data_IF_367668323358
#
_entry.id   IF_367668323358
#
_cell.length_a   1.000
_cell.length_b   1.000
_cell.length_c   1.000
_cell.angle_alpha   90.00
_cell.angle_beta   90.00
_cell.angle_gamma   90.00
#
_symmetry.space_group_name_H-M   'P 1'
#
loop_
_entity.id
_entity.type
_entity.pdbx_description
1 polymer ?
#
# COMPACT_ATOMS: atom_id res chain seq x y z
N UNK A 1 -4.76 -11.97 -1.21
CA UNK A 1 -5.64 -12.19 -0.49
C UNK A 1 -5.68 -10.54 -0.03
N UNK A 2 -7.37 -10.14 0.52
CA UNK A 2 -7.71 -8.54 0.80
C UNK A 2 -7.33 -8.15 2.28
N UNK A 3 -7.46 -7.21 2.32
CA UNK A 3 -6.88 -6.51 4.14
C UNK A 3 -7.76 -5.34 3.59
N UNK A 4 -8.50 -4.93 5.10
CA UNK A 4 -9.28 -4.21 5.10
C UNK A 4 -8.63 -3.22 5.73
N UNK A 5 -8.94 -1.83 5.68
CA UNK A 5 -8.07 -0.43 5.90
C UNK A 5 -8.66 -0.67 8.05
N UNK A 6 -9.50 -1.01 8.18
CA UNK A 6 -9.41 -1.39 9.87
C UNK A 6 -8.13 -2.25 10.28
N UNK A 7 -7.75 -3.09 9.42
CA UNK A 7 -6.63 -3.43 10.07
C UNK A 7 -4.87 -3.00 9.98
N UNK A 8 -4.76 -1.69 9.51
CA UNK A 8 -3.87 -1.03 9.48
C UNK A 8 -2.83 -1.48 8.39
N UNK A 9 -2.85 -1.41 7.31
CA UNK A 9 -2.10 -2.07 6.36
C UNK A 9 -0.93 -1.27 6.07
N UNK A 10 -0.93 -0.27 6.65
CA UNK A 10 0.13 0.53 6.46
C UNK A 10 1.62 -0.08 7.45
N UNK A 11 0.77 -0.46 8.52
CA UNK A 11 1.66 -1.37 10.00
C UNK A 11 2.77 -2.57 8.81
N UNK A 12 2.24 -2.96 8.07
CA UNK A 12 2.85 -3.54 7.23
C UNK A 12 4.23 -3.37 6.51
N UNK A 13 3.80 -2.06 5.95
CA UNK A 13 5.14 -1.17 5.04
C UNK A 13 5.65 -0.52 5.56
N UNK A 14 5.64 -0.62 7.46
CA UNK A 14 6.17 0.25 8.63
C UNK A 14 6.15 1.72 8.37
N UNK A 15 5.29 2.07 7.75
CA UNK A 15 4.93 3.47 7.47
C UNK A 15 3.86 4.36 7.94
N UNK A 16 3.67 5.37 8.55
CA UNK A 16 2.66 6.48 8.54
C UNK A 16 1.44 5.87 8.67
N UNK A 17 0.22 6.09 8.90
CA UNK A 17 -1.41 6.31 8.11
C UNK A 17 -1.08 7.08 7.11
N UNK A 18 -0.73 8.69 7.79
CA UNK A 18 -1.21 9.80 6.68
C UNK A 18 0.13 9.46 5.17
N UNK A 19 0.96 8.97 5.37
CA UNK A 19 2.09 8.76 3.94
C UNK A 19 1.15 7.36 3.22
N UNK A 20 0.92 6.25 3.75
CA UNK A 20 -0.50 5.12 2.98
C UNK A 20 -1.40 5.74 2.03
N UNK A 21 -2.10 6.90 2.76
CA UNK A 21 -2.96 7.90 2.40
C UNK A 21 -2.51 8.47 1.11
N UNK A 22 -1.69 8.85 1.32
CA UNK A 22 -0.92 9.53 -0.36
C UNK A 22 -0.24 8.90 -0.93
N UNK A 23 0.17 7.71 -0.69
CA UNK A 23 0.32 6.85 -1.78
C UNK A 23 -0.46 6.07 -2.28
N UNK A 24 -2.11 6.19 -1.71
CA UNK A 24 -3.43 5.72 -2.30
C UNK A 24 -3.78 6.78 -3.49
N UNK A 25 -3.79 7.92 -2.74
CA UNK A 25 -4.31 9.18 -3.56
C UNK A 25 -3.78 9.50 -4.50
N UNK A 26 -2.09 8.89 -4.62
CA UNK A 26 -1.71 9.00 -6.08
C UNK A 26 -1.42 8.14 -7.01
N UNK A 27 -2.22 7.16 -6.53
CA UNK A 27 -2.30 5.99 -7.32
C UNK A 27 -1.14 4.76 -6.66
N UNK A 28 -0.16 5.25 -6.09
CA UNK A 28 0.66 4.20 -6.19
C UNK A 28 0.61 3.18 -5.78
N UNK A 29 -0.48 2.94 -4.37
CA UNK A 29 -1.38 2.01 -3.96
C UNK A 29 -2.53 1.76 -4.32
N UNK A 30 -2.91 0.24 -4.98
CA UNK A 30 -4.00 0.52 -5.22
C UNK A 30 -4.96 0.02 -3.98
N UNK A 31 -6.48 0.06 -4.76
CA UNK A 31 -7.34 -0.57 -3.57
C UNK A 31 -8.42 -1.04 -4.08
N UNK A 32 -9.31 -1.56 -3.92
CA UNK A 32 -10.07 -2.06 -3.74
C UNK A 32 -11.69 -1.55 -3.61
N UNK A 33 -12.61 -1.03 -3.64
CA UNK A 33 -13.71 -0.92 -3.25
C UNK A 33 -14.89 -2.39 -2.62
N UNK A 34 -15.38 -2.65 -2.02
CA UNK A 34 -16.45 -3.87 -1.95
C UNK A 34 -17.45 -3.01 -0.77
N UNK A 35 -18.76 -2.63 -1.36
CA UNK A 35 -19.55 -1.84 -0.96
C UNK A 35 -19.38 -0.72 -0.38
N UNK A 36 -19.36 -0.75 0.94
CA UNK A 36 -19.03 0.24 1.44
C UNK A 36 -17.27 0.10 1.87
N UNK A 37 -16.67 -0.69 1.73
CA UNK A 37 -15.24 -0.64 2.94
C UNK A 37 -14.23 -0.96 1.42
N UNK A 38 -13.46 -0.37 2.24
CA UNK A 38 -12.27 0.10 1.48
C UNK A 38 -11.08 -1.10 1.71
N UNK A 39 -10.38 -1.67 0.67
CA UNK A 39 -9.51 -2.67 0.96
C UNK A 39 -8.49 -2.77 0.03
N UNK A 40 -6.90 -3.69 0.40
CA UNK A 40 -6.11 -3.59 -0.27
C UNK A 40 -5.51 -5.13 -0.20
N UNK A 41 -5.51 -5.25 -1.57
CA UNK A 41 -4.42 -7.00 -1.82
C UNK A 41 -3.33 -6.77 -1.05
N UNK A 42 -2.98 -7.95 -0.34
CA UNK A 42 -1.46 -8.14 0.21
C UNK A 42 -0.80 -8.19 -0.59
N UNK A 43 -1.03 -8.44 -2.17
CA UNK A 43 0.06 -8.51 -3.03
C UNK A 43 0.49 -7.02 -3.72
N UNK A 44 -0.74 -6.27 -3.60
CA UNK A 44 0.07 -4.57 -4.19
C UNK A 44 0.58 -4.14 -3.08
N UNK A 45 0.82 -4.72 -1.82
CA UNK A 45 1.44 -4.26 -0.54
C UNK A 45 3.09 -4.26 -1.03
N UNK A 46 3.24 -5.87 -1.41
CA UNK A 46 4.28 -7.04 -1.40
C UNK A 46 5.09 -5.78 -3.20
N UNK A 47 4.46 -5.63 -3.74
CA UNK A 47 4.18 -5.11 -5.29
C UNK A 47 4.96 -3.77 -4.68
N UNK A 48 4.27 -2.98 -4.15
CA UNK A 48 4.91 -1.60 -3.54
C UNK A 48 6.33 -1.47 -2.94
N UNK A 49 6.45 -2.47 -2.38
CA UNK A 49 7.86 -2.76 -1.08
C UNK A 49 8.54 -3.20 -2.15
N UNK A 50 8.54 -4.16 -3.54
CA UNK A 50 9.66 -4.58 -4.06
C UNK A 50 10.00 -3.40 -5.08
N UNK A 51 8.62 -2.50 -5.69
CA UNK A 51 9.15 -1.27 -6.56
C UNK A 51 9.94 -0.49 -6.13
N UNK A 52 9.88 -0.12 -4.22
CA UNK A 52 10.73 1.02 -3.62
C UNK A 52 12.40 0.09 -3.44
N UNK A 53 12.27 -1.17 -3.21
CA UNK A 53 13.43 -1.56 -3.34
C UNK A 53 14.13 -1.33 -4.61
N UNK A 54 14.11 -1.48 -5.93
CA UNK A 54 14.22 -1.35 -6.84
C UNK A 54 14.60 0.20 -7.48
N UNK A 55 13.87 1.10 -7.14
CA UNK A 55 14.04 2.47 -7.35
C UNK A 55 15.49 2.86 -6.24
N UNK A 56 15.42 2.30 -5.13
CA UNK A 56 16.39 2.90 -4.24
C UNK A 56 17.93 2.39 -4.94
N UNK A 57 18.01 0.99 -5.24
CA UNK A 57 18.84 0.11 -6.59
C UNK A 57 19.59 1.16 -7.45
N UNK A 58 18.62 1.41 -8.66
CA UNK A 58 18.71 1.88 -9.28
C UNK A 58 19.02 3.48 -9.31
N UNK A 59 19.33 4.34 -7.95
CA UNK A 59 19.24 5.82 -7.32
C UNK A 59 20.98 5.39 -6.93
N UNK A 60 21.90 4.43 -6.47
CA UNK A 60 22.92 4.22 -5.92
C UNK A 60 24.23 3.52 -6.79
#
# INVERSE_FOLDING_TARGET
MLIPFSDQPWDRLGIGRTTFYELVNTGRISTVHIGRRRLVHADELERFARDLADQQRDAA
#
